data_IF_533656784861
#
_entry.id   IF_533656784861
#
_cell.length_a   1.000
_cell.length_b   1.000
_cell.length_c   1.000
_cell.angle_alpha   90.00
_cell.angle_beta   90.00
_cell.angle_gamma   90.00
#
_symmetry.space_group_name_H-M   'P 1'
#
loop_
_entity.id
_entity.type
_entity.pdbx_description
1 polymer ?
#
# COMPACT_ATOMS: atom_id res chain seq x y z
N UNK A 1 15.15 12.99 11.16
CA UNK A 1 14.75 12.12 10.44
C UNK A 1 12.65 11.41 10.31
N UNK A 2 12.48 12.38 11.52
CA UNK A 2 11.14 11.92 12.03
C UNK A 2 9.88 12.90 11.40
N UNK A 3 10.38 13.76 10.46
CA UNK A 3 9.50 14.89 9.65
C UNK A 3 8.73 13.71 8.39
N UNK A 4 9.32 13.06 8.16
CA UNK A 4 8.56 12.12 6.74
C UNK A 4 7.89 11.50 7.14
N UNK A 5 7.13 10.65 8.28
CA UNK A 5 5.84 9.75 9.11
C UNK A 5 4.58 10.80 9.12
N UNK A 6 3.88 10.97 8.78
CA UNK A 6 2.27 11.78 8.81
C UNK A 6 1.77 10.98 9.74
N UNK A 7 1.42 9.72 9.30
CA UNK A 7 0.71 8.97 10.03
C UNK A 7 0.79 7.23 10.18
N UNK A 8 0.44 6.56 10.79
CA UNK A 8 0.89 5.09 11.03
C UNK A 8 -0.41 4.37 11.34
N UNK A 9 -0.89 3.40 10.63
CA UNK A 9 -2.46 2.57 11.27
C UNK A 9 -1.59 1.15 11.14
N UNK A 10 -2.13 0.60 12.12
CA UNK A 10 -1.25 -1.59 12.54
C UNK A 10 -3.09 -1.81 12.23
N UNK A 11 -2.64 -3.43 11.59
CA UNK A 11 -3.88 -3.87 11.24
C UNK A 11 -3.60 -5.34 11.56
N UNK A 12 -4.10 -6.30 12.34
CA UNK A 12 -4.39 -8.01 11.98
C UNK A 12 -5.10 -8.41 11.38
N UNK A 13 -4.54 -9.30 10.03
CA UNK A 13 -5.18 -9.81 9.28
C UNK A 13 -4.99 -11.70 9.03
N UNK A 14 -6.11 -11.81 9.34
CA UNK A 14 -6.31 -13.61 9.32
C UNK A 14 -6.52 -13.91 7.72
N UNK A 15 -5.53 -15.54 7.39
CA UNK A 15 -5.54 -15.84 6.54
C UNK A 15 -7.07 -16.02 5.74
N UNK A 16 -7.30 -15.49 4.67
CA UNK A 16 -8.56 -15.18 3.96
C UNK A 16 -9.29 -14.48 4.17
N UNK A 17 -8.74 -13.24 5.27
CA UNK A 17 -9.35 -12.40 5.34
C UNK A 17 -9.03 -10.95 4.41
N UNK A 18 -9.86 -10.02 4.10
CA UNK A 18 -9.83 -8.93 3.24
C UNK A 18 -10.18 -8.16 4.24
N UNK A 19 -9.17 -6.74 4.26
CA UNK A 19 -9.59 -5.31 5.24
C UNK A 19 -9.55 -4.31 3.99
N UNK A 20 -10.36 -3.45 4.25
CA UNK A 20 -10.74 -2.41 3.37
C UNK A 20 -10.52 -1.47 4.09
N UNK A 21 -9.12 -0.61 3.87
CA UNK A 21 -8.98 0.74 4.36
C UNK A 21 -9.23 2.38 3.58
N UNK A 22 -10.07 2.61 4.39
CA UNK A 22 -10.35 4.76 3.71
C UNK A 22 -9.04 5.29 4.49
N UNK A 23 -7.93 5.76 3.78
CA UNK A 23 -6.87 6.68 4.41
C UNK A 23 -7.34 7.61 3.75
N UNK A 24 -7.31 9.25 5.02
CA UNK A 24 -6.93 10.09 4.93
C UNK A 24 -5.91 10.61 4.53
N UNK A 25 -5.65 11.70 3.14
CA UNK A 25 -4.09 11.81 3.57
C UNK A 25 -3.85 13.23 3.38
N UNK A 26 -3.31 13.83 4.08
CA UNK A 26 -2.70 15.14 4.40
C UNK A 26 -2.25 15.85 3.57
N UNK A 27 -2.39 17.02 3.48
CA UNK A 27 -1.58 18.03 2.24
C UNK A 27 -0.01 17.69 2.23
N UNK A 28 0.58 17.67 1.57
CA UNK A 28 1.62 17.21 1.60
C UNK A 28 2.33 15.36 1.25
N UNK A 29 1.12 14.89 1.74
CA UNK A 29 1.60 13.06 1.35
C UNK A 29 1.87 12.91 0.23
N UNK A 30 3.00 12.29 -0.03
CA UNK A 30 3.80 11.64 -1.03
C UNK A 30 3.53 10.45 -1.68
N UNK A 31 4.05 9.27 -0.42
CA UNK A 31 4.04 8.01 0.23
C UNK A 31 3.01 7.63 0.78
N UNK A 32 2.49 5.99 0.49
CA UNK A 32 2.05 5.30 1.57
C UNK A 32 3.39 4.38 1.96
N UNK A 33 3.63 3.99 2.91
CA UNK A 33 4.32 2.91 3.06
C UNK A 33 3.28 1.39 3.55
N UNK A 34 3.23 0.13 3.01
CA UNK A 34 3.15 -0.72 3.43
C UNK A 34 3.66 -1.77 4.19
N UNK A 35 4.08 -1.95 5.23
CA UNK A 35 4.95 -2.77 5.89
C UNK A 35 3.69 -4.09 6.41
N UNK A 36 4.61 -5.77 6.30
CA UNK A 36 3.96 -6.42 6.96
C UNK A 36 4.78 -7.62 7.36
N UNK A 37 4.31 -7.75 8.78
CA UNK A 37 5.06 -8.53 10.00
C UNK A 37 5.69 -10.48 9.29
N UNK A 38 6.12 -10.82 8.53
CA UNK A 38 6.61 -11.72 7.54
C UNK A 38 7.49 -12.38 8.97
N UNK A 39 7.59 -13.68 9.32
CA UNK A 39 8.43 -14.50 10.06
C UNK A 39 10.06 -14.65 9.36
N UNK A 40 9.76 -14.72 8.05
CA UNK A 40 11.25 -15.08 7.35
C UNK A 40 11.30 -13.38 6.83
N UNK A 41 11.82 -12.62 7.13
CA UNK A 41 12.02 -11.44 6.51
C UNK A 41 13.17 -11.67 5.46
N UNK A 42 14.09 -11.92 5.15
CA UNK A 42 15.08 -11.89 4.56
C UNK A 42 14.68 -12.46 3.05
N UNK A 43 13.86 -13.49 3.07
CA UNK A 43 13.36 -14.38 2.12
C UNK A 43 12.10 -13.59 1.39
N UNK A 44 11.13 -12.98 2.02
CA UNK A 44 9.74 -12.68 1.75
C UNK A 44 9.98 -10.79 1.44
N UNK A 45 9.11 -10.44 0.45
CA UNK A 45 8.93 -9.00 0.13
C UNK A 45 7.75 -8.36 0.96
N UNK A 46 8.30 -8.03 2.64
CA UNK A 46 7.38 -7.59 3.54
C UNK A 46 7.18 -6.15 3.57
N UNK A 47 7.91 -5.38 2.42
CA UNK A 47 7.63 -3.45 2.44
C UNK A 47 7.38 -3.21 0.86
N UNK A 48 6.22 -2.20 1.17
CA UNK A 48 6.09 -2.02 -0.39
C UNK A 48 5.93 -0.53 -0.48
N UNK A 49 6.12 0.23 -1.72
CA UNK A 49 6.02 1.56 -1.09
C UNK A 49 4.85 2.38 -2.53
N UNK A 50 4.02 2.90 -2.03
CA UNK A 50 3.27 3.72 -3.22
C UNK A 50 2.97 5.10 -3.59
N UNK A 51 3.27 5.38 -4.15
CA UNK A 51 3.51 6.67 -5.16
C UNK A 51 1.71 7.11 -4.71
N UNK A 52 1.70 8.16 -4.18
CA UNK A 52 0.42 8.89 -3.75
C UNK A 52 0.27 10.56 -5.48
N UNK A 53 -1.23 10.13 -6.04
CA UNK A 53 -0.98 11.66 -6.85
C UNK A 53 -2.10 12.24 -5.91
N UNK A 54 -1.41 13.35 -5.96
CA UNK A 54 -2.07 14.66 -4.95
C UNK A 54 -3.42 14.58 -5.60
N UNK A 55 -4.66 15.02 -4.71
CA UNK A 55 -6.20 15.91 -5.13
C UNK A 55 -6.43 14.95 -6.00
N UNK A 56 -6.07 13.65 -5.73
CA UNK A 56 -7.06 11.98 -6.52
C UNK A 56 -7.36 11.07 -5.34
N UNK A 57 -8.68 10.15 -6.67
CA UNK A 57 -8.65 9.43 -5.81
C UNK A 57 -7.40 8.55 -5.65
N UNK A 58 -6.32 7.86 -4.91
CA UNK A 58 -5.60 6.67 -5.26
C UNK A 58 -6.30 5.49 -4.36
N UNK A 59 -5.95 4.41 -5.96
CA UNK A 59 -6.40 2.82 -4.98
C UNK A 59 -5.34 2.12 -5.20
N UNK A 60 -5.22 0.99 -4.67
CA UNK A 60 -4.56 -0.15 -4.56
C UNK A 60 -4.82 -1.05 -4.31
N UNK A 61 -4.81 -2.75 -4.56
CA UNK A 61 -5.13 -3.87 -3.69
C UNK A 61 -4.24 -4.46 -3.90
N UNK A 62 -3.56 -5.13 -2.24
CA UNK A 62 -2.46 -6.25 -2.08
C UNK A 62 -3.22 -7.07 -1.82
N UNK A 63 -2.47 -8.09 -2.19
CA UNK A 63 -2.37 -9.96 -1.60
C UNK A 63 -1.47 -10.28 -0.72
N UNK A 64 -1.53 -10.64 0.59
CA UNK A 64 -0.48 -10.97 1.59
C UNK A 64 0.08 -12.16 1.63
N UNK A 65 0.72 -12.68 0.56
CA UNK A 65 0.74 -13.99 0.53
C UNK A 65 2.04 -14.52 0.95
N UNK A 66 2.21 -15.71 0.83
CA UNK A 66 3.65 -16.31 1.64
C UNK A 66 5.04 -16.15 0.91
N UNK A 67 4.88 -15.49 -0.44
CA UNK A 67 5.94 -14.91 -0.93
C UNK A 67 6.21 -13.62 -0.59
N UNK A 68 4.99 -12.89 0.08
CA UNK A 68 5.04 -11.38 0.57
C UNK A 68 3.87 -10.78 -0.34
N UNK A 69 4.06 -9.27 -0.19
CA UNK A 69 3.60 -8.49 -0.64
C UNK A 69 3.34 -7.99 -2.18
N UNK A 70 1.69 -8.42 -2.47
CA UNK A 70 1.98 -7.98 -3.90
C UNK A 70 0.55 -7.47 -4.50
N UNK A 71 1.11 -6.31 -5.35
CA UNK A 71 0.52 -5.20 -6.06
C UNK A 71 -0.71 -6.28 -7.23
N UNK A 72 -1.62 -6.23 -6.98
CA UNK A 72 -3.01 -7.09 -8.07
C UNK A 72 -3.55 -6.55 -8.41
N UNK A 73 -3.67 -4.80 -8.42
CA UNK A 73 -4.67 -4.03 -9.09
C UNK A 73 -3.89 -3.86 -10.16
N UNK A 74 -4.04 -3.78 -11.60
CA UNK A 74 -3.52 -3.63 -12.62
C UNK A 74 -3.90 -2.04 -12.89
N UNK A 75 -2.54 -1.28 -13.30
CA UNK A 75 -3.18 0.19 -13.67
C UNK A 75 -4.00 0.25 -14.78
N UNK A 76 -5.11 0.50 -14.92
CA UNK A 76 -6.13 0.89 -15.71
C UNK A 76 -4.90 1.89 -17.01
N UNK A 77 -4.55 1.30 -17.50
CA UNK A 77 -3.77 2.45 -18.82
C UNK A 77 -4.79 3.52 -19.26
N UNK A 78 -5.01 4.45 -18.57
CA UNK A 78 -5.96 5.49 -19.09
C UNK A 78 -5.98 5.36 -20.39
N UNK A 79 -7.06 4.91 -21.04
CA UNK A 79 -6.97 4.75 -22.92
C UNK A 79 -6.70 6.49 -23.29
N UNK A 80 -5.53 6.63 -24.28
CA UNK A 80 -6.18 7.83 -25.09
C UNK A 80 -6.87 8.08 -25.29
N UNK A 81 -7.25 9.56 -25.42
CA UNK A 81 -8.04 9.89 -25.99
C UNK A 81 -7.51 10.84 -27.20
N UNK A 82 -7.52 10.19 -28.40
CA UNK A 82 -7.40 11.10 -29.27
C UNK A 82 -7.97 12.87 -29.70
#
# INVERSE_FOLDING_TARGET
MEQDLVASEEFELRPGESIALKLKLEEGSRYIGLLAAYRNLPETRWRHVIQIIPEQQNHAVFVLGESGIQRVDSPISAGNPT
#
